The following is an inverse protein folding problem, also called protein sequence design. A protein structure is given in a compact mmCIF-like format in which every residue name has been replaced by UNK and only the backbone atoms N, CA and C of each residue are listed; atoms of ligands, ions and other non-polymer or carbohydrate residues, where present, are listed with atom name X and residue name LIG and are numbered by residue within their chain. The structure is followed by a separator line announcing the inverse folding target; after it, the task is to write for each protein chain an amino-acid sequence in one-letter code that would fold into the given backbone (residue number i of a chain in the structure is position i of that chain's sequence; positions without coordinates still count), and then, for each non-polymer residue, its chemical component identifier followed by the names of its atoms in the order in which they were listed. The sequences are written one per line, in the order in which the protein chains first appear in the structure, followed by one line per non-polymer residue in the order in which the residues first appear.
data_IF_359908197673
#
_entry.id   IF_359908197673
#
_cell.length_a   1.000
_cell.length_b   1.000
_cell.length_c   1.000
_cell.angle_alpha   90.00
_cell.angle_beta   90.00
_cell.angle_gamma   90.00
#
_symmetry.space_group_name_H-M   'P 1'
#
loop_
_entity.id
_entity.type
_entity.pdbx_description
1 polymer ?
#
# COMPACT_ATOMS: atom_id res chain seq x y z
N UNK A 1 -7.64 -13.77 0.52
CA UNK A 1 -8.36 -12.97 -0.38
C UNK A 1 -8.48 -12.09 0.60
N UNK A 2 -8.63 -10.16 0.58
CA UNK A 2 -8.80 -9.37 1.28
C UNK A 2 -10.27 -8.58 0.86
N UNK A 3 -11.54 -8.51 1.64
CA UNK A 3 -12.90 -8.41 0.96
C UNK A 3 -13.29 -7.09 2.19
N UNK A 4 -13.76 -5.92 1.39
CA UNK A 4 -14.67 -4.87 2.20
C UNK A 4 -16.13 -5.06 1.63
N UNK A 5 -16.73 -5.39 2.54
CA UNK A 5 -18.13 -5.51 2.69
C UNK A 5 -18.96 -4.45 3.54
N UNK A 6 -20.04 -3.54 2.60
CA UNK A 6 -20.47 -2.51 3.02
C UNK A 6 -19.89 -1.50 4.31
N UNK A 7 -18.71 -1.12 3.81
CA UNK A 7 -17.85 -0.24 4.18
C UNK A 7 -18.71 1.49 4.68
N UNK A 8 -18.69 1.90 5.87
CA UNK A 8 -19.03 3.04 5.74
C UNK A 8 -18.42 4.02 6.46
N UNK A 9 -17.94 5.42 6.92
CA UNK A 9 -16.63 6.16 6.89
C UNK A 9 -17.29 7.21 6.78
N UNK A 10 -17.29 8.16 8.55
CA UNK A 10 -17.09 9.60 8.54
C UNK A 10 -16.10 10.11 9.14
N UNK A 11 -15.39 11.34 8.42
CA UNK A 11 -14.99 12.55 9.57
C UNK A 11 -15.76 13.21 10.26
N UNK A 12 -16.33 13.20 12.13
CA UNK A 12 -17.28 13.86 12.41
C UNK A 12 -18.62 13.52 12.01
N UNK A 13 -19.23 14.54 11.25
CA UNK A 13 -20.37 14.85 10.29
C UNK A 13 -20.38 14.46 8.55
N UNK A 14 -18.74 14.65 8.28
CA UNK A 14 -18.63 14.03 6.78
C UNK A 14 -18.57 12.97 6.66
N UNK A 15 -19.81 12.45 6.03
CA UNK A 15 -19.47 10.93 5.19
C UNK A 15 -18.84 11.30 4.38
N UNK A 16 -17.26 9.84 3.78
CA UNK A 16 -16.42 9.92 3.36
C UNK A 16 -16.62 8.48 2.35
N UNK A 17 -16.87 7.85 3.42
CA UNK A 17 -17.35 6.17 2.94
C UNK A 17 -18.86 6.05 2.69
N UNK A 18 -19.17 5.35 1.88
CA UNK A 18 -20.93 5.06 1.59
C UNK A 18 -21.17 3.67 1.50
N UNK A 19 -21.07 2.87 2.15
CA UNK A 19 -21.22 0.85 1.83
C UNK A 19 -20.76 0.92 0.73
N UNK A 20 -19.26 1.12 0.59
CA UNK A 20 -17.76 0.56 -0.07
C UNK A 20 -18.30 -0.96 -0.56
N UNK A 21 -18.20 -1.62 -1.08
CA UNK A 21 -18.02 -2.90 -1.52
C UNK A 21 -16.73 -3.43 -2.09
N UNK A 22 -15.69 -4.17 -2.02
CA UNK A 22 -14.49 -4.35 -2.85
C UNK A 22 -13.89 -5.56 -2.52
N UNK A 23 -13.64 -6.82 -3.44
CA UNK A 23 -13.34 -7.70 -3.51
C UNK A 23 -11.57 -7.83 -4.26
N UNK A 24 -10.60 -8.24 -2.96
CA UNK A 24 -9.23 -8.16 -3.55
C UNK A 24 -8.92 -10.00 -3.63
N UNK A 25 -8.60 -10.18 -4.77
CA UNK A 25 -8.37 -11.42 -4.78
C UNK A 25 -6.86 -12.04 -4.71
N UNK A 26 -6.55 -13.01 -4.26
CA UNK A 26 -5.14 -13.46 -3.81
C UNK A 26 -4.11 -13.22 -5.16
N UNK A 27 -2.64 -12.44 -5.31
CA UNK A 27 -2.32 -12.36 -6.41
C UNK A 27 -2.29 -11.57 -7.28
N UNK A 28 -3.52 -10.46 -7.25
CA UNK A 28 -3.73 -9.62 -7.94
C UNK A 28 -3.62 -8.21 -7.93
N UNK A 29 -3.53 -7.27 -8.60
CA UNK A 29 -3.44 -6.06 -8.92
C UNK A 29 -4.72 -5.42 -8.52
N UNK A 30 -5.51 -4.85 -7.69
CA UNK A 30 -6.65 -3.71 -7.90
C UNK A 30 -6.54 -2.74 -8.02
N UNK A 31 -6.84 -2.29 -8.78
CA UNK A 31 -6.66 -0.69 -8.89
C UNK A 31 -8.15 0.01 -8.40
N UNK A 32 -7.80 1.41 -7.58
CA UNK A 32 -8.62 1.93 -7.05
C UNK A 32 -8.45 3.49 -7.68
N UNK A 33 -9.48 4.05 -8.39
CA UNK A 33 -9.87 4.96 -9.24
C UNK A 33 -10.79 6.46 -9.15
N UNK A 34 -10.44 7.36 -9.09
CA UNK A 34 -11.32 8.39 -8.56
C UNK A 34 -10.92 9.44 -8.44
N UNK A 35 -11.42 10.45 -8.70
CA UNK A 35 -11.29 12.40 -8.51
C UNK A 35 -10.67 12.06 -6.86
N UNK A 36 -9.65 13.50 -6.76
CA UNK A 36 -9.14 13.47 -4.96
C UNK A 36 -10.11 14.10 -4.25
N UNK A 37 -9.88 13.29 -3.14
CA UNK A 37 -11.14 13.69 -2.16
C UNK A 37 -12.41 12.73 -2.32
N UNK A 38 -12.39 11.63 -2.96
CA UNK A 38 -13.65 10.69 -2.75
C UNK A 38 -13.64 9.63 -2.19
N UNK A 39 -12.42 9.57 -1.31
CA UNK A 39 -12.46 8.64 -0.24
C UNK A 39 -11.40 7.65 -0.20
N UNK A 40 -10.64 7.30 -1.24
CA UNK A 40 -9.79 6.41 -1.81
C UNK A 40 -8.68 6.04 -0.73
N UNK A 41 -7.84 6.91 0.15
CA UNK A 41 -6.74 7.42 0.94
C UNK A 41 -7.74 6.50 2.34
N UNK A 42 -8.95 7.00 2.41
CA UNK A 42 -9.64 6.93 3.65
C UNK A 42 -10.01 5.50 3.50
N UNK A 43 -10.36 4.95 2.68
CA UNK A 43 -10.79 3.02 1.92
C UNK A 43 -9.59 2.66 2.73
N UNK A 44 -7.92 2.48 1.83
CA UNK A 44 -7.21 2.39 2.90
C UNK A 44 -6.76 2.24 4.17
N UNK A 45 -7.25 3.24 4.68
CA UNK A 45 -6.46 3.43 6.22
C UNK A 45 -7.43 2.50 6.98
N UNK A 46 -9.02 2.81 6.10
CA UNK A 46 -10.02 1.67 7.13
C UNK A 46 -9.36 -0.28 6.91
N UNK A 47 -8.73 -0.27 5.60
CA UNK A 47 -8.59 -1.57 5.26
C UNK A 47 -7.37 -2.22 6.40
N UNK A 48 -6.28 -1.00 6.77
CA UNK A 48 -4.84 -1.16 7.62
C UNK A 48 -5.33 -0.62 8.81
N UNK A 49 -6.13 -0.89 9.60
CA UNK A 49 -6.86 -0.02 10.81
C UNK A 49 -6.23 1.04 11.47
N UNK A 50 -6.07 2.20 10.51
CA UNK A 50 -5.53 3.77 11.03
C UNK A 50 -7.13 4.21 11.08
N UNK A 51 -8.00 3.70 10.90
CA UNK A 51 -9.78 4.28 10.84
C UNK A 51 -10.38 2.95 11.31
N UNK A 52 -11.40 3.07 11.88
CA UNK A 52 -12.32 2.18 12.16
C UNK A 52 -13.28 2.65 11.18
N UNK A 53 -13.98 1.78 10.54
CA UNK A 53 -15.43 1.84 10.04
C UNK A 53 -16.88 1.78 10.98
N UNK A 54 -17.69 2.87 10.31
CA UNK A 54 -18.95 2.98 11.56
C UNK A 54 -19.72 2.19 11.36
N UNK A 55 -19.69 1.52 10.21
CA UNK A 55 -20.88 0.18 9.52
C UNK A 55 -19.73 -0.61 8.71
N UNK A 56 -20.57 -2.20 8.41
CA UNK A 56 -20.13 -3.08 7.55
C UNK A 56 -18.68 -3.90 8.37
N UNK A 57 -17.73 -4.72 7.44
CA UNK A 57 -17.03 -5.69 8.21
C UNK A 57 -15.74 -5.66 6.67
N UNK A 58 -14.69 -5.78 7.61
CA UNK A 58 -13.24 -5.82 6.15
C UNK A 58 -12.93 -7.42 6.93
N UNK A 59 -12.73 -8.13 6.09
CA UNK A 59 -12.34 -9.89 6.23
C UNK A 59 -10.98 -10.04 5.13
N UNK A 60 -10.01 -10.45 6.16
CA UNK A 60 -8.72 -11.06 5.73
C UNK A 60 -8.59 -12.51 5.71
N UNK A 61 -8.39 -13.05 4.77
CA UNK A 61 -8.21 -14.51 5.21
C UNK A 61 -9.50 -15.26 5.78
N UNK A 62 -10.43 -14.79 5.25
CA UNK A 62 -11.92 -15.30 6.31
C UNK A 62 -12.24 -15.25 7.30
N UNK A 63 -11.42 -13.88 7.99
CA UNK A 63 -11.00 -13.91 9.06
C UNK A 63 -12.04 -12.30 9.54
N UNK A 64 -12.35 -12.21 10.05
CA UNK A 64 -13.28 -10.68 10.21
C UNK A 64 -12.06 -9.96 11.17
N UNK A 65 -11.02 -8.84 10.60
CA UNK A 65 -10.22 -7.61 10.63
C UNK A 65 -10.85 -6.33 10.90
N UNK A 66 -12.38 -6.09 11.08
CA UNK A 66 -12.89 -5.04 11.31
C UNK A 66 -12.42 -3.93 12.26
N UNK A 67 -12.14 -4.54 13.61
CA UNK A 67 -12.28 -3.58 14.77
C UNK A 67 -10.37 -4.19 14.96
N UNK A 68 -9.30 -5.33 14.41
CA UNK A 68 -7.89 -5.39 15.06
C UNK A 68 -7.26 -3.99 14.64
N UNK A 69 -6.56 -4.11 15.31
CA UNK A 69 -5.65 -2.90 15.51
C UNK A 69 -4.45 -2.80 14.33
N UNK A 70 -4.29 -1.64 13.90
CA UNK A 70 -3.17 -1.71 12.88
C UNK A 70 -2.45 -2.49 12.32
N UNK A 71 -1.35 -2.43 14.08
CA UNK A 71 -0.38 -3.50 14.32
C UNK A 71 -0.70 -5.05 14.04
N UNK A 72 -1.67 -5.54 14.45
CA UNK A 72 -2.39 -6.67 14.30
C UNK A 72 -2.38 -6.90 12.54
N UNK A 73 -3.09 -6.20 12.04
CA UNK A 73 -3.20 -6.42 10.62
C UNK A 73 -1.71 -6.35 9.74
N UNK A 74 -0.69 -5.52 9.88
CA UNK A 74 0.30 -5.69 9.73
C UNK A 74 1.10 -6.27 10.11
N UNK A 75 1.20 -7.19 11.41
CA UNK A 75 1.31 -8.77 11.29
C UNK A 75 1.33 -10.26 10.82
N UNK A 76 0.01 -9.76 10.30
CA UNK A 76 -1.07 -10.84 9.42
C UNK A 76 -0.75 -10.46 7.59
N UNK A 77 0.43 -9.32 7.36
CA UNK A 77 0.85 -9.44 6.24
C UNK A 77 -0.14 -8.35 5.79
N UNK A 78 -0.41 -6.96 5.86
CA UNK A 78 -1.18 -6.16 5.58
C UNK A 78 0.19 -4.86 5.40
N UNK A 79 0.52 -4.08 4.72
CA UNK A 79 1.07 -3.40 4.60
C UNK A 79 0.78 -1.81 3.79
N UNK A 80 0.95 -0.70 4.03
CA UNK A 80 0.35 0.16 3.70
C UNK A 80 1.81 1.52 3.38
N UNK A 81 1.94 2.03 1.95
CA UNK A 81 3.22 2.82 1.06
C UNK A 81 1.85 4.06 1.44
N UNK A 82 1.85 4.92 2.56
CA UNK A 82 0.56 5.65 2.32
C UNK A 82 0.79 7.31 1.00
N UNK A 83 0.12 8.17 0.82
CA UNK A 83 0.53 9.20 -0.28
C UNK A 83 1.74 10.20 0.55
N UNK A 84 2.66 11.06 0.13
CA UNK A 84 3.63 11.76 0.65
C UNK A 84 4.45 11.01 1.16
N UNK A 85 4.83 9.40 0.85
CA UNK A 85 5.69 8.42 1.00
C UNK A 85 5.88 8.17 2.67
N UNK A 86 6.17 9.20 4.05
CA UNK A 86 5.87 9.25 5.00
C UNK A 86 7.27 8.60 5.50
N UNK A 87 8.54 8.78 5.12
CA UNK A 87 9.68 8.11 5.34
C UNK A 87 10.37 9.36 6.60
N UNK A 88 11.12 8.41 7.40
CA UNK A 88 11.64 9.07 8.91
C UNK A 88 13.27 10.68 7.88
N UNK A 89 12.34 11.36 7.93
CA UNK A 89 13.53 12.03 7.32
C UNK A 89 15.27 12.54 8.18
N UNK A 90 15.13 11.95 9.37
CA UNK A 90 15.98 12.39 10.25
C UNK A 90 16.91 11.83 10.58
N UNK A 91 16.50 10.48 10.06
CA UNK A 91 17.32 8.71 10.60
C UNK A 91 17.74 8.10 8.99
N UNK A 92 19.17 7.36 8.73
CA UNK A 92 19.17 6.95 7.46
C UNK A 92 18.41 5.91 6.88
N UNK A 93 18.97 5.29 5.92
CA UNK A 93 18.12 4.47 4.80
C UNK A 93 18.00 3.27 5.75
N UNK A 94 19.02 2.78 6.13
CA UNK A 94 19.13 1.68 6.84
C UNK A 94 18.26 1.29 8.13
N UNK A 95 17.91 2.85 9.16
CA UNK A 95 17.48 2.53 10.00
C UNK A 95 15.90 2.63 9.87
N UNK A 96 15.23 3.48 8.85
CA UNK A 96 13.90 3.62 7.92
C UNK A 96 13.42 2.27 7.56
N UNK A 97 14.20 0.96 7.08
CA UNK A 97 14.51 -0.17 6.10
C UNK A 97 14.09 -1.23 7.85
N UNK A 98 14.89 -0.93 8.93
CA UNK A 98 14.59 -1.44 10.17
C UNK A 98 13.43 -1.66 10.86
N UNK A 99 13.14 -0.25 10.84
CA UNK A 99 11.47 -0.58 11.30
C UNK A 99 10.36 -1.11 10.92
N UNK A 100 10.38 -1.66 9.83
CA UNK A 100 10.05 -2.90 8.76
C UNK A 100 9.94 -4.04 9.57
N UNK A 101 11.16 -4.34 10.29
CA UNK A 101 10.67 -5.50 10.90
C UNK A 101 10.08 -5.88 12.06
N UNK A 102 9.67 -4.46 12.50
CA UNK A 102 8.37 -4.87 14.02
C UNK A 102 7.42 -5.10 13.23
N UNK A 103 6.92 -5.50 11.87
CA UNK A 103 5.48 -6.03 11.07
C UNK A 103 5.74 -7.50 11.19
N UNK A 104 7.04 -8.70 11.26
CA UNK A 104 7.97 -9.40 10.94
C UNK A 104 7.26 -10.85 11.88
N UNK A 105 6.70 -11.80 11.80
CA UNK A 105 6.29 -12.52 12.47
C UNK A 105 7.40 -13.81 12.96
N UNK A 106 8.41 -13.63 11.69
CA UNK A 106 9.23 -14.95 12.02
C UNK A 106 10.30 -13.85 12.91
N UNK A 107 10.56 -12.60 13.79
CA UNK A 107 11.45 -11.82 14.42
C UNK A 107 12.52 -11.94 13.99
N UNK A 108 12.88 -11.51 12.77
CA UNK A 108 14.11 -11.12 11.62
C UNK A 108 14.41 -10.43 12.49
N UNK A 109 15.94 -9.67 12.40
CA UNK A 109 16.97 -8.87 13.20
C UNK A 109 17.43 -8.31 12.16
N UNK A 110 17.67 -9.15 11.05
CA UNK A 110 18.33 -8.30 9.90
C UNK A 110 17.53 -8.08 8.41
N UNK A 111 17.93 -6.95 7.75
CA UNK A 111 17.14 -6.34 6.67
C UNK A 111 17.18 -7.48 5.75
N UNK A 112 16.42 -8.00 5.40
CA UNK A 112 16.62 -9.04 4.06
C UNK A 112 17.30 -8.49 2.80
N UNK A 113 17.96 -9.47 2.49
CA UNK A 113 19.36 -8.86 1.26
C UNK A 113 18.30 -8.51 -0.23
N UNK A 114 17.20 -8.96 -0.14
CA UNK A 114 16.19 -9.07 -1.23
C UNK A 114 15.72 -7.66 -1.26
N UNK A 115 15.51 -7.19 -0.75
CA UNK A 115 15.20 -5.47 -0.54
C UNK A 115 16.20 -4.48 -1.33
N UNK A 116 17.54 -5.54 -1.48
CA UNK A 116 18.37 -4.57 -1.56
C UNK A 116 18.88 -5.04 -3.20
N UNK A 117 18.16 -6.13 -3.45
CA UNK A 117 17.98 -6.46 -4.74
C UNK A 117 17.10 -5.83 -5.67
N UNK A 118 15.89 -5.68 -4.95
CA UNK A 118 14.82 -5.00 -5.65
C UNK A 118 14.92 -3.63 -5.55
N UNK A 119 15.86 -2.71 -4.70
CA UNK A 119 16.40 -1.56 -5.03
C UNK A 119 17.90 -1.45 -4.38
N UNK A 120 18.44 -1.46 -5.56
CA UNK A 120 20.17 -1.47 -5.09
C UNK A 120 19.94 0.12 -4.58
N UNK A 121 20.06 1.34 -5.18
CA UNK A 121 20.09 2.26 -4.70
C UNK A 121 19.85 2.57 -2.74
N UNK A 122 19.24 1.66 -2.61
CA UNK A 122 18.78 1.92 -0.66
C UNK A 122 19.86 1.04 -0.40
N UNK A 123 20.75 0.27 -0.99
CA UNK A 123 22.44 -0.23 -0.59
C UNK A 123 23.52 0.76 -0.20
N UNK A 124 23.22 1.55 -1.86
CA UNK A 124 24.10 2.51 -1.68
C UNK A 124 24.28 3.48 -0.78
N UNK A 125 22.88 3.69 -0.96
CA UNK A 125 22.76 4.94 0.49
C UNK A 125 22.20 4.81 1.27
N UNK A 126 22.98 3.47 2.18
CA UNK A 126 22.11 2.99 3.35
C UNK A 126 22.37 3.60 5.12
N UNK A 127 23.96 4.59 4.41
CA UNK A 127 24.00 5.30 5.79
C UNK A 127 23.68 6.83 5.57
N UNK A 128 22.90 7.28 4.28
CA UNK A 128 22.50 8.87 4.04
C UNK A 128 20.83 8.83 5.17
N UNK A 129 20.69 9.97 5.74
CA UNK A 129 19.40 10.25 6.13
C UNK A 129 18.08 10.00 4.92
N UNK A 130 17.25 9.92 5.33
CA UNK A 130 16.36 9.97 4.34
C UNK A 130 15.42 10.70 3.60
N UNK A 131 15.56 12.48 4.36
CA UNK A 131 15.42 13.24 3.64
C UNK A 131 16.53 14.01 3.07
N UNK A 132 17.73 13.22 3.09
CA UNK A 132 18.40 13.98 2.01
C UNK A 132 18.30 12.93 0.40
N UNK A 133 17.56 12.32 0.58
CA UNK A 133 17.20 11.50 -1.13
C UNK A 133 16.18 11.84 -1.60
N UNK A 134 16.27 11.70 -2.88
CA UNK A 134 15.56 12.49 -4.33
C UNK A 134 13.96 12.00 -3.56
N UNK A 135 12.95 12.43 -4.43
CA UNK A 135 11.62 12.16 -4.35
C UNK A 135 11.33 10.67 -4.65
N UNK A 136 11.68 10.67 -5.59
CA UNK A 136 11.80 8.97 -6.17
C UNK A 136 12.73 7.66 -5.55
N UNK A 137 13.83 8.49 -4.61
CA UNK A 137 14.30 7.30 -4.06
C UNK A 137 14.01 7.52 -2.67
N UNK A 138 13.54 8.57 -2.17
CA UNK A 138 12.41 8.71 -0.72
C UNK A 138 11.09 7.46 -1.56
N UNK A 139 10.34 7.26 -2.20
CA UNK A 139 9.42 6.62 -2.85
C UNK A 139 10.10 4.51 -2.67
N UNK A 140 11.05 4.81 -3.23
CA UNK A 140 11.62 3.62 -3.17
C UNK A 140 12.20 3.51 -1.86
N UNK A 141 12.32 3.78 -0.96
CA UNK A 141 12.83 3.73 0.83
C UNK A 141 11.49 3.30 1.39
N UNK A 142 10.28 4.11 1.00
CA UNK A 142 8.76 3.76 1.33
C UNK A 142 8.22 2.02 1.31
N UNK A 143 8.70 2.06 0.07
CA UNK A 143 8.25 0.62 -0.57
C UNK A 143 9.34 -0.32 0.09
N UNK A 144 10.47 0.02 0.00
CA UNK A 144 11.42 -1.12 0.17
C UNK A 144 11.15 -1.44 1.60
N UNK A 145 10.42 -0.31 2.74
CA UNK A 145 10.26 -0.28 4.32
C UNK A 145 9.18 -0.99 4.46
N UNK A 146 8.19 -1.09 3.71
CA UNK A 146 7.03 -2.02 3.62
C UNK A 146 7.09 -3.40 3.48
N UNK A 147 7.88 -3.81 2.61
CA UNK A 147 8.54 -5.04 2.11
C UNK A 147 9.34 -5.51 2.98
N UNK A 148 9.84 -4.78 3.51
CA UNK A 148 10.74 -6.01 4.57
C UNK A 148 9.89 -6.60 5.90
N UNK A 149 8.92 -5.98 5.95
CA UNK A 149 7.45 -6.60 6.56
C UNK A 149 7.29 -7.78 6.43
N UNK A 150 7.53 -8.58 5.00
CA UNK A 150 7.17 -9.83 4.15
C UNK A 150 5.80 -9.94 4.31
N UNK A 151 5.07 -8.74 3.89
CA UNK A 151 3.44 -8.62 3.52
C UNK A 151 3.35 -9.73 2.84
N UNK A 152 1.86 -9.85 2.42
CA UNK A 152 0.67 -10.78 1.90
C UNK A 152 0.04 -9.79 0.98
N UNK A 153 -0.66 -8.82 0.86
CA UNK A 153 -0.75 -7.61 0.59
C UNK A 153 -0.42 -6.48 0.88
N UNK A 154 0.28 -5.52 -0.20
CA UNK A 154 1.19 -4.08 -0.69
C UNK A 154 -0.43 -3.34 -0.97
N UNK A 155 -0.44 -2.77 -0.23
CA UNK A 155 -1.71 -1.12 -0.48
C UNK A 155 -0.30 0.01 -0.37
N UNK A 156 -1.08 0.89 -2.15
CA UNK A 156 -0.06 1.79 -2.10
C UNK A 156 -1.07 2.89 -2.42
N UNK A 157 -0.36 4.09 -1.97
CA UNK A 157 -1.52 5.23 -2.21
C UNK A 157 -0.85 6.18 -3.00
N UNK A 158 -1.00 6.30 -4.37
CA UNK A 158 -0.51 7.35 -5.09
C UNK A 158 0.93 7.00 -5.04
N UNK A 159 1.39 5.74 -5.36
CA UNK A 159 2.92 5.52 -5.63
C UNK A 159 4.00 6.41 -6.94
N UNK A 160 2.84 6.77 -7.34
CA UNK A 160 3.95 7.52 -8.76
C UNK A 160 3.68 9.38 -8.44
N UNK A 161 2.99 9.66 -7.50
CA UNK A 161 3.01 11.22 -7.55
C UNK A 161 4.31 11.65 -7.58
N UNK A 162 4.10 12.51 -8.24
CA UNK A 162 5.16 13.75 -7.92
C UNK A 162 7.14 13.14 -8.15
N UNK A 163 6.80 11.89 -9.30
CA UNK A 163 7.99 11.20 -9.57
C UNK A 163 8.85 10.88 -11.01
N UNK A 164 9.72 10.98 -11.26
CA UNK A 164 10.24 11.02 -12.62
C UNK A 164 9.67 9.96 -13.64
N UNK A 165 9.79 9.94 -14.93
CA UNK A 165 9.23 8.30 -15.48
C UNK A 165 9.83 7.45 -15.47
N UNK A 166 11.22 7.44 -15.35
CA UNK A 166 11.90 6.36 -15.11
C UNK A 166 12.31 5.57 -13.70
N UNK A 167 11.82 6.46 -13.12
CA UNK A 167 11.69 5.67 -11.90
C UNK A 167 10.20 4.93 -10.92
N UNK A 168 9.44 5.89 -12.23
CA UNK A 168 8.29 4.95 -12.13
C UNK A 168 8.06 3.66 -12.31
N UNK A 169 8.99 3.56 -14.07
CA UNK A 169 9.14 2.51 -14.40
C UNK A 169 9.95 1.55 -13.82
N UNK A 170 10.96 1.54 -12.92
CA UNK A 170 11.60 0.80 -11.77
C UNK A 170 10.75 0.40 -10.84
N UNK A 171 10.24 1.37 -9.95
CA UNK A 171 8.93 0.62 -9.42
C UNK A 171 7.65 -0.48 -9.78
N UNK A 172 7.84 0.41 -11.30
CA UNK A 172 6.51 -0.95 -12.19
C UNK A 172 7.15 -2.53 -12.08
N UNK A 173 8.81 -2.53 -12.57
CA UNK A 173 9.26 -3.59 -12.70
C UNK A 173 8.89 -4.19 -11.24
N UNK A 174 9.39 -3.67 -10.04
CA UNK A 174 9.57 -4.22 -9.06
C UNK A 174 7.85 -4.86 -8.39
N UNK A 175 6.87 -4.33 -8.54
CA UNK A 175 5.81 -4.53 -8.46
C UNK A 175 5.26 -6.07 -9.51
N UNK A 176 5.35 -5.81 -10.82
CA UNK A 176 5.73 -6.63 -11.10
C UNK A 176 6.32 -8.47 -11.18
N UNK A 177 7.50 -7.73 -10.62
CA UNK A 177 8.26 -9.32 -9.75
C UNK A 177 7.73 -9.67 -8.81
N UNK A 178 7.41 -8.98 -8.02
CA UNK A 178 6.06 -8.94 -6.65
C UNK A 178 5.20 -10.03 -6.54
N UNK A 179 4.29 -9.95 -7.94
CA UNK A 179 2.96 -10.21 -8.15
C UNK A 179 3.28 -11.81 -9.00
N UNK A 180 4.45 -11.92 -9.72
CA UNK A 180 4.36 -13.05 -10.62
C UNK A 180 5.30 -13.80 -10.13
N UNK A 181 6.32 -13.23 -9.34
CA UNK A 181 7.10 -14.43 -8.33
C UNK A 181 6.41 -14.74 -7.23
N UNK A 182 6.49 -13.91 -6.58
CA UNK A 182 5.92 -13.98 -4.84
C UNK A 182 3.75 -14.19 -4.55
N UNK A 183 3.79 -13.95 -5.83
CA UNK A 183 2.06 -14.08 -5.41
C UNK A 183 1.45 -12.70 -4.83
N UNK A 184 2.88 -12.01 -4.64
CA UNK A 184 1.60 -10.97 -3.88
C UNK A 184 0.48 -10.42 -4.14
N UNK A 185 -0.36 -9.74 -3.57
CA UNK A 185 -1.70 -8.90 -3.73
C UNK A 185 -1.61 -7.30 -3.80
N UNK A 186 -1.76 -6.79 -4.40
CA UNK A 186 -1.81 -5.26 -4.66
C UNK A 186 -2.62 -4.70 -4.90
N UNK A 187 -2.78 -3.40 -4.04
CA UNK A 187 -4.31 -2.45 -4.27
C UNK A 187 -3.43 -1.24 -4.28
N UNK A 188 -3.97 -0.84 -5.60
CA UNK A 188 -3.31 0.41 -6.67
C UNK A 188 -3.95 1.32 -6.17
N UNK A 189 -4.09 2.88 -5.05
CA UNK A 189 -4.70 3.65 -5.66
C UNK A 189 -3.71 4.39 -6.36
N UNK A 190 -4.03 4.96 -7.74
CA UNK A 190 -3.53 5.69 -8.66
C UNK A 190 -4.64 6.15 -9.62
N UNK A 191 -3.64 7.76 -10.57
CA UNK A 191 -4.70 8.46 -11.02
C UNK A 191 -3.94 8.29 -12.95
N UNK A 192 -2.58 7.86 -12.84
CA UNK A 192 -1.84 7.82 -13.98
C UNK A 192 -2.82 6.56 -14.67
N UNK A 193 -3.04 6.98 -15.50
CA UNK A 193 -3.88 5.44 -16.34
C UNK A 193 -3.47 4.50 -17.17
N UNK A 194 -1.93 4.98 -17.76
CA UNK A 194 -1.03 4.40 -18.43
C UNK A 194 -0.17 3.14 -17.68
N UNK A 195 -0.40 3.57 -16.50
CA UNK A 195 0.50 3.21 -15.28
C UNK A 195 -0.41 1.90 -14.54
N UNK A 196 -1.77 2.38 -14.53
CA UNK A 196 -2.73 1.34 -14.27
C UNK A 196 -3.39 0.39 -15.34
N UNK A 197 -3.28 0.80 -17.01
CA UNK A 197 -3.53 -0.03 -17.96
C UNK A 197 -2.36 -1.55 -18.11
N UNK A 198 -1.03 -1.05 -17.12
CA UNK A 198 0.19 -1.75 -17.90
C UNK A 198 -0.27 -3.06 -16.17
N UNK A 199 -0.05 -2.58 -15.24
CA UNK A 199 -0.11 -3.14 -13.92
C UNK A 199 -1.38 -3.79 -13.38
N UNK A 200 -2.51 -3.38 -13.85
CA UNK A 200 -3.86 -3.69 -12.99
C UNK A 200 -4.57 -4.94 -13.97
N UNK A 201 -5.25 -5.63 -12.88
CA UNK A 201 -5.66 -6.71 -13.57
C UNK A 201 -7.55 -6.64 -12.68
N UNK A 202 -7.48 -5.75 -12.12
CA UNK A 202 -9.47 -5.28 -12.25
C UNK A 202 -9.39 -3.55 -11.66
N UNK A 203 -10.36 -3.24 -11.62
CA UNK A 203 -10.32 -2.00 -11.56
C UNK A 203 -11.62 -1.29 -10.70
N UNK A 204 -11.72 -0.57 -9.82
CA UNK A 204 -12.72 -0.02 -9.06
C UNK A 204 -12.85 1.29 -9.29
N UNK A 205 -13.93 2.02 -9.71
CA UNK A 205 -13.93 3.63 -10.06
C UNK A 205 -14.92 4.05 -8.30
N UNK A 206 -14.22 4.42 -7.54
CA UNK A 206 -14.77 5.40 -6.76
C UNK A 206 -15.26 6.78 -6.79
N UNK A 207 -16.26 7.06 -6.35
CA UNK A 207 -17.03 8.90 -6.54
C UNK A 207 -18.05 8.58 -5.35
N UNK A 208 -17.83 10.29 -5.02
CA UNK A 208 -18.96 10.31 -4.01
C UNK A 208 -18.35 9.04 -2.87
N UNK A 209 -17.21 8.48 -2.26
CA UNK A 209 -17.88 7.66 -1.25
C UNK A 209 -18.27 5.95 -1.55
N UNK A 210 -18.70 5.91 -2.82
CA UNK A 210 -19.16 4.84 -3.79
C UNK A 210 -18.52 4.21 -4.90
N UNK A 211 -18.29 2.78 -4.89
CA UNK A 211 -18.11 2.46 -5.94
C UNK A 211 -18.89 2.02 -7.10
N UNK A 212 -18.75 3.24 -8.13
CA UNK A 212 -19.87 3.59 -9.15
C UNK A 212 -19.24 2.82 -10.45
N UNK A 213 -18.52 2.15 -10.47
CA UNK A 213 -17.77 1.19 -11.97
C UNK A 213 -16.73 -0.20 -11.18
N UNK A 214 -17.09 -1.17 -11.85
CA UNK A 214 -15.85 -2.25 -11.89
C UNK A 214 -15.54 -2.70 -13.47
N UNK A 215 -14.11 -3.60 -13.22
CA UNK A 215 -13.91 -4.14 -14.17
C UNK A 215 -12.50 -4.86 -14.30
N UNK A 216 -12.20 -5.22 -15.71
CA UNK A 216 -11.14 -6.06 -16.07
C UNK A 216 -10.03 -5.65 -16.83
#
# INVERSE_FOLDING_TARGET
MLKVDNISFSYDHVKILNKINLEVPDGKVVCLMGRNGVGKTTLLRNIVGLENPSSGKIYYNNSDITHLPAMYRARSGLALVPQGRMIFPRITVKENLQIGLSARKDNLKIIPNEIYELFPILRDMSHRKGGNLSGGQQQQLAIGRALVGDPKVLLLDEPTEGIQPNIIQSIGHVLKSLITEKKMTVVLVEQYVDFIKEFGDLFFIINKGQVVSSGK
#
